data_IF_048655353589
#
_entry.id   IF_048655353589
#
_cell.length_a   1.000
_cell.length_b   1.000
_cell.length_c   1.000
_cell.angle_alpha   90.00
_cell.angle_beta   90.00
_cell.angle_gamma   90.00
#
_symmetry.space_group_name_H-M   'P 1'
#
loop_
_entity.id
_entity.type
_entity.pdbx_description
1 polymer ?
#
# COMPACT_ATOMS: atom_id res chain seq x y z
N UNK A 1 9.16 4.00 8.43
CA UNK A 1 7.68 4.22 7.48
C UNK A 1 7.71 5.88 6.88
N UNK A 2 7.44 5.40 5.88
CA UNK A 2 7.30 6.95 5.01
C UNK A 2 5.79 7.26 5.24
N UNK A 3 5.62 8.79 4.84
CA UNK A 3 4.51 9.34 4.60
C UNK A 3 4.46 10.43 4.40
N UNK A 4 3.78 11.29 3.54
CA UNK A 4 3.74 12.53 2.95
C UNK A 4 4.37 13.73 4.09
N UNK A 5 3.94 13.92 5.65
CA UNK A 5 4.39 14.47 6.26
C UNK A 5 5.16 13.56 7.42
N UNK A 6 6.03 14.61 8.16
CA UNK A 6 6.62 13.90 9.17
C UNK A 6 5.95 13.03 10.52
N UNK A 7 6.45 11.67 10.73
CA UNK A 7 5.79 11.22 12.32
C UNK A 7 6.37 10.59 12.87
N UNK A 8 6.54 11.04 14.31
CA UNK A 8 7.60 10.73 15.78
C UNK A 8 6.44 9.32 16.28
N UNK A 9 7.10 8.63 15.82
CA UNK A 9 6.26 6.91 16.62
C UNK A 9 7.45 6.39 17.14
N UNK A 10 7.50 6.05 18.49
CA UNK A 10 8.82 5.51 19.23
C UNK A 10 8.99 4.11 18.34
N UNK A 11 10.45 3.64 18.68
CA UNK A 11 10.87 2.85 18.01
C UNK A 11 10.91 2.88 16.64
N UNK A 12 10.17 3.71 15.71
CA UNK A 12 9.98 3.75 14.39
C UNK A 12 10.61 4.70 13.41
N UNK A 13 11.96 4.25 12.63
CA UNK A 13 12.56 5.50 12.15
C UNK A 13 11.26 6.01 11.15
N UNK A 14 11.49 7.27 11.08
CA UNK A 14 10.17 8.39 10.35
C UNK A 14 10.88 8.77 9.01
N UNK A 15 10.23 8.73 7.92
CA UNK A 15 10.69 9.56 6.87
C UNK A 15 9.92 10.24 6.26
N UNK A 16 10.01 11.02 5.45
CA UNK A 16 8.81 12.01 4.99
C UNK A 16 9.15 12.90 3.48
N UNK A 17 7.91 12.90 2.79
CA UNK A 17 8.09 13.86 1.85
C UNK A 17 8.76 13.06 0.52
N UNK A 18 9.32 13.49 -0.46
CA UNK A 18 9.44 12.79 -1.79
C UNK A 18 11.46 12.89 -1.65
N UNK A 19 11.27 13.75 -0.84
CA UNK A 19 13.05 13.98 -0.35
C UNK A 19 13.64 12.61 0.03
N UNK A 20 12.82 12.31 1.06
CA UNK A 20 13.26 10.97 1.73
C UNK A 20 12.56 9.65 1.29
N UNK A 21 11.85 9.80 0.65
CA UNK A 21 11.62 8.33 -0.55
C UNK A 21 12.77 7.53 -0.90
N UNK A 22 13.61 7.86 -1.49
CA UNK A 22 14.68 6.87 -1.50
C UNK A 22 15.71 6.14 -0.43
N UNK A 23 15.66 7.21 0.37
CA UNK A 23 16.01 6.75 1.74
C UNK A 23 15.61 5.58 2.31
N UNK A 24 14.24 6.09 2.47
CA UNK A 24 13.19 4.73 2.90
C UNK A 24 13.26 4.03 2.35
N UNK A 25 13.76 3.71 0.83
CA UNK A 25 13.45 2.12 0.45
C UNK A 25 14.62 1.65 0.23
N UNK A 26 15.86 2.36 0.31
CA UNK A 26 17.43 1.55 0.59
C UNK A 26 17.43 1.06 1.72
N UNK A 27 16.98 2.12 2.86
CA UNK A 27 16.45 0.94 4.19
C UNK A 27 15.42 -0.28 4.91
N UNK A 28 15.26 -0.68 3.48
CA UNK A 28 13.96 -1.94 3.36
C UNK A 28 14.59 -2.95 2.74
N UNK A 29 14.37 -3.88 3.58
CA UNK A 29 14.54 -5.34 3.47
C UNK A 29 13.19 -5.97 2.85
N UNK A 30 11.99 -5.36 4.10
CA UNK A 30 10.23 -5.43 3.44
C UNK A 30 10.15 -4.66 3.24
N UNK A 31 8.93 -4.49 1.90
CA UNK A 31 7.99 -2.76 1.74
C UNK A 31 7.01 -3.51 1.84
N UNK A 32 5.79 -2.96 3.01
CA UNK A 32 4.43 -3.00 3.11
C UNK A 32 3.83 -1.48 2.26
N UNK A 33 3.19 -1.84 1.37
CA UNK A 33 2.64 -0.96 1.13
C UNK A 33 1.36 -0.37 1.79
N UNK A 34 0.85 0.49 2.39
CA UNK A 34 -0.55 1.11 2.69
C UNK A 34 -0.81 2.62 2.34
N UNK A 35 -0.07 2.81 1.29
CA UNK A 35 -0.62 4.03 0.45
C UNK A 35 -2.29 3.89 0.03
N UNK A 36 -2.73 5.08 0.45
CA UNK A 36 -3.94 5.61 -0.54
C UNK A 36 -4.08 5.46 -2.12
N UNK A 37 -4.73 5.15 -2.96
CA UNK A 37 -4.24 5.62 -4.14
C UNK A 37 -4.87 6.82 -4.59
N UNK A 38 -3.74 7.62 -5.41
CA UNK A 38 -4.03 8.97 -5.72
C UNK A 38 -3.19 9.12 -7.23
N UNK A 39 -3.47 10.09 -7.85
CA UNK A 39 -2.39 10.18 -9.04
C UNK A 39 -1.20 10.02 -8.42
N UNK A 40 -0.76 11.02 -7.19
CA UNK A 40 0.85 10.73 -6.94
C UNK A 40 1.46 9.80 -7.01
N UNK A 41 0.46 8.64 -6.43
CA UNK A 41 0.93 7.35 -6.21
C UNK A 41 0.61 6.39 -6.96
N UNK A 42 -0.01 6.40 -7.84
CA UNK A 42 0.19 5.39 -9.16
C UNK A 42 1.26 5.08 -9.58
N UNK A 43 1.38 3.19 -9.75
CA UNK A 43 2.78 2.99 -9.58
C UNK A 43 3.81 3.46 -9.32
N UNK A 44 3.77 3.96 -7.95
CA UNK A 44 4.55 4.30 -6.72
C UNK A 44 5.76 2.79 -6.62
N UNK A 45 5.42 1.85 -7.12
CA UNK A 45 5.73 0.66 -6.80
C UNK A 45 6.47 0.28 -8.69
N UNK A 46 7.41 0.27 -8.99
CA UNK A 46 7.78 0.66 -10.12
C UNK A 46 9.43 0.40 -10.10
N UNK A 47 9.98 -0.39 -11.16
CA UNK A 47 11.21 -0.68 -11.46
C UNK A 47 12.06 0.31 -10.26
N UNK A 48 12.03 1.33 -11.14
CA UNK A 48 13.09 2.66 -10.48
C UNK A 48 13.12 2.26 -8.61
N UNK A 49 11.82 2.36 -7.85
CA UNK A 49 11.54 1.77 -6.59
C UNK A 49 11.91 0.84 -6.14
N UNK A 50 11.51 -0.39 -7.11
CA UNK A 50 12.18 -1.91 -6.68
C UNK A 50 13.81 -2.33 -6.51
N UNK A 51 14.05 -1.32 -7.66
CA UNK A 51 15.97 -1.60 -7.67
C UNK A 51 16.36 -0.57 -6.33
N UNK A 52 16.06 -0.20 -5.73
CA UNK A 52 16.49 0.87 -4.67
C UNK A 52 16.51 -0.15 -3.48
N UNK A 53 15.02 -0.84 -3.48
CA UNK A 53 15.49 -2.05 -2.45
C UNK A 53 16.49 -2.50 -1.81
N UNK A 54 16.55 -3.52 -0.56
CA UNK A 54 17.71 -3.87 -0.17
C UNK A 54 17.26 -5.00 -0.95
N UNK A 55 18.94 -5.47 -1.82
CA UNK A 55 18.70 -7.16 -2.63
C UNK A 55 18.32 -8.21 -1.71
N UNK A 56 17.18 -8.80 -2.58
CA UNK A 56 16.26 -10.03 -1.60
C UNK A 56 15.36 -9.53 -0.83
N UNK A 57 15.01 -8.21 -1.39
CA UNK A 57 13.96 -7.80 -0.51
C UNK A 57 12.43 -8.51 -1.06
N UNK A 58 11.53 -8.29 0.32
CA UNK A 58 10.04 -8.55 -0.37
C UNK A 58 9.39 -7.79 -0.45
N UNK A 59 7.99 -7.71 -1.07
CA UNK A 59 7.03 -6.83 -1.28
C UNK A 59 5.49 -6.78 -0.59
N UNK A 60 5.33 -6.33 -0.25
CA UNK A 60 3.59 -6.70 0.44
C UNK A 60 2.66 -5.95 0.22
N UNK A 61 1.79 -6.12 -0.74
CA UNK A 61 0.91 -5.10 -1.55
C UNK A 61 -0.56 -5.34 -1.16
N UNK A 62 -0.86 -4.32 0.09
CA UNK A 62 -2.78 -4.46 0.47
C UNK A 62 -2.86 -3.33 1.02
N UNK A 63 -2.63 -2.66 -0.50
CA UNK A 63 -3.30 -0.71 -0.56
C UNK A 63 -4.06 -1.20 -1.81
N UNK A 64 -3.60 -0.71 -3.03
CA UNK A 64 -4.26 -0.84 -4.06
C UNK A 64 -3.61 -1.53 -5.22
N UNK A 65 -4.23 -2.27 -6.23
CA UNK A 65 -3.07 -2.86 -6.84
C UNK A 65 -2.60 -1.77 -8.12
N UNK A 66 -3.21 -0.68 -8.48
CA UNK A 66 -2.53 0.33 -9.11
C UNK A 66 -1.18 1.10 -8.86
N UNK A 67 -0.96 0.98 -7.17
CA UNK A 67 0.36 0.87 -6.78
C UNK A 67 1.59 0.76 -7.59
N UNK A 68 1.41 -0.74 -7.78
CA UNK A 68 2.27 -2.01 -8.61
C UNK A 68 2.49 -1.62 -10.26
N UNK A 69 3.44 -1.77 -10.47
CA UNK A 69 3.77 -1.93 -11.89
C UNK A 69 3.87 -3.67 -12.12
N UNK A 70 3.27 -4.32 -12.90
CA UNK A 70 3.22 -5.92 -12.56
C UNK A 70 4.56 -6.70 -13.63
N UNK A 71 4.80 -5.47 -14.59
CA UNK A 71 5.64 -6.11 -14.78
C UNK A 71 7.62 -5.88 -14.72
N UNK A 72 7.48 -4.72 -13.90
CA UNK A 72 8.78 -4.06 -13.03
C UNK A 72 8.78 -5.31 -11.89
N UNK A 73 7.79 -5.66 -11.11
CA UNK A 73 7.99 -6.80 -10.23
C UNK A 73 8.17 -8.42 -10.63
N UNK A 74 7.39 -8.47 -11.59
CA UNK A 74 8.36 -9.99 -12.58
C UNK A 74 9.47 -9.65 -13.12
N UNK A 75 10.11 -8.83 -13.27
CA UNK A 75 11.52 -8.62 -13.92
C UNK A 75 12.23 -8.54 -12.46
N UNK A 76 11.55 -7.83 -11.28
CA UNK A 76 13.02 -7.36 -10.05
C UNK A 76 12.63 -8.96 -9.92
N UNK A 77 11.76 -9.44 -9.49
CA UNK A 77 11.90 -11.21 -8.87
C UNK A 77 12.85 -11.87 -9.68
N UNK A 78 12.53 -12.24 -11.14
CA UNK A 78 13.29 -12.54 -11.83
C UNK A 78 15.17 -12.39 -12.15
N UNK A 79 15.33 -11.47 -11.70
CA UNK A 79 16.68 -11.15 -11.45
C UNK A 79 17.38 -11.64 -10.13
N UNK A 80 16.23 -11.46 -9.29
CA UNK A 80 16.80 -12.04 -7.74
C UNK A 80 17.04 -10.88 -6.86
N UNK A 81 16.90 -9.33 -7.70
CA UNK A 81 16.50 -8.40 -6.40
C UNK A 81 15.51 -8.67 -5.56
N UNK A 82 14.58 -9.13 -5.81
CA UNK A 82 13.32 -9.18 -5.22
C UNK A 82 12.92 -10.91 -4.63
N UNK A 83 12.95 -11.25 -3.51
CA UNK A 83 12.94 -12.51 -3.06
C UNK A 83 11.75 -13.24 -3.10
N UNK A 84 10.92 -12.19 -3.63
CA UNK A 84 9.30 -12.59 -3.47
C UNK A 84 8.57 -11.47 -3.54
N UNK A 85 6.72 -11.52 -3.27
CA UNK A 85 6.00 -10.95 -3.12
C UNK A 85 4.41 -11.79 -2.36
N UNK A 86 4.26 -11.15 -1.58
CA UNK A 86 2.27 -11.47 -0.95
C UNK A 86 1.29 -10.45 -1.76
N UNK A 87 0.60 -10.28 -2.63
CA UNK A 87 -0.17 -9.30 -3.14
C UNK A 87 -1.79 -9.89 -2.69
N UNK A 88 -2.59 -8.47 -2.24
CA UNK A 88 -4.25 -9.06 -1.86
C UNK A 88 -4.64 -8.51 -2.96
N UNK A 89 -4.01 -7.21 -3.80
CA UNK A 89 -4.71 -6.16 -4.55
C UNK A 89 -4.48 -6.28 -6.24
N UNK A 90 -5.23 -5.84 -7.08
CA UNK A 90 -4.63 -6.07 -8.46
C UNK A 90 -4.95 -4.95 -9.04
N UNK A 91 -4.81 -4.78 -10.18
CA UNK A 91 -4.97 -3.64 -11.18
C UNK A 91 -6.58 -4.15 -11.68
N UNK A 92 -7.05 -5.02 -11.69
CA UNK A 92 -8.14 -5.43 -12.33
C UNK A 92 -8.28 -6.73 -11.42
N UNK A 93 -9.70 -6.36 -10.83
CA UNK A 93 -10.42 -7.72 -9.60
C UNK A 93 -11.76 -8.07 -10.35
N UNK A 94 -11.90 -9.27 -10.15
CA UNK A 94 -11.03 -10.40 -9.84
C UNK A 94 -9.28 -10.44 -10.65
N UNK A 95 -8.46 -10.93 -10.45
CA UNK A 95 -7.37 -10.83 -11.10
C UNK A 95 -7.65 -11.66 -12.28
N UNK A 96 -7.61 -11.71 -13.63
CA UNK A 96 -7.49 -12.48 -15.02
C UNK A 96 -6.63 -13.90 -14.57
N UNK A 97 -7.71 -15.07 -15.00
CA UNK A 97 -7.42 -16.69 -15.01
C UNK A 97 -5.74 -16.87 -15.71
N UNK A 98 -5.35 -15.99 -16.50
CA UNK A 98 -4.10 -16.19 -17.42
C UNK A 98 -2.83 -15.06 -16.92
N UNK A 99 -3.56 -14.10 -15.53
CA UNK A 99 -2.25 -13.50 -15.34
C UNK A 99 -1.16 -14.07 -14.40
N UNK A 100 0.01 -13.95 -14.89
CA UNK A 100 1.60 -14.20 -14.67
C UNK A 100 1.75 -14.90 -13.21
N UNK A 101 1.16 -14.01 -12.24
CA UNK A 101 1.29 -13.78 -10.62
C UNK A 101 0.37 -15.40 -10.20
N UNK A 102 -0.63 -15.33 -10.80
CA UNK A 102 -0.80 -16.50 -10.77
C UNK A 102 0.22 -18.51 -10.46
N UNK A 103 1.10 -18.38 -11.02
CA UNK A 103 1.75 -19.36 -11.68
C UNK A 103 3.14 -18.90 -10.91
N UNK A 104 3.33 -17.72 -10.37
CA UNK A 104 4.51 -17.29 -10.51
C UNK A 104 5.12 -18.33 -9.05
N UNK A 105 6.33 -18.53 -8.62
CA UNK A 105 6.29 -19.45 -7.29
C UNK A 105 6.99 -19.09 -6.60
N UNK A 106 7.16 -17.72 -6.54
CA UNK A 106 7.93 -16.68 -5.70
C UNK A 106 6.55 -14.96 -5.25
N UNK A 107 5.34 -15.60 -5.81
CA UNK A 107 4.59 -14.78 -5.81
C UNK A 107 3.39 -15.21 -5.24
N UNK A 108 2.61 -14.91 -3.63
CA UNK A 108 1.60 -15.20 -2.56
C UNK A 108 0.60 -14.29 -3.02
N UNK A 109 -1.01 -14.85 -3.58
CA UNK A 109 -2.31 -13.77 -3.69
C UNK A 109 -3.42 -14.21 -2.57
N UNK A 110 -3.45 -13.54 -1.89
CA UNK A 110 -4.49 -13.29 -1.84
C UNK A 110 -6.11 -12.40 -2.30
N UNK A 111 -7.38 -13.20 -1.80
CA UNK A 111 -8.44 -12.24 -3.16
C UNK A 111 -9.04 -10.86 -2.51
N UNK A 112 -8.09 -10.20 -2.16
CA UNK A 112 -8.50 -8.74 -1.50
C UNK A 112 -9.19 -9.02 -0.47
N UNK A 113 -8.78 -9.81 1.09
CA UNK A 113 -9.34 -10.17 2.17
C UNK A 113 -8.33 -9.66 3.06
N UNK A 114 -7.42 -8.58 3.28
CA UNK A 114 -6.21 -8.53 3.50
C UNK A 114 -6.69 -7.56 5.18
N UNK A 115 -8.01 -7.05 5.23
CA UNK A 115 -8.55 -6.04 5.74
C UNK A 115 -10.44 -5.82 5.55
N UNK A 116 -11.00 -7.12 6.29
CA UNK A 116 -12.30 -6.83 5.45
C UNK A 116 -13.10 -5.37 6.77
N UNK A 117 -13.71 -5.22 6.37
CA UNK A 117 -14.64 -4.37 7.14
C UNK A 117 -15.76 -5.12 8.24
N UNK A 118 -15.10 -4.95 9.38
CA UNK A 118 -15.96 -5.66 10.56
C UNK A 118 -17.36 -4.59 10.61
N UNK A 119 -18.49 -5.31 10.32
CA UNK A 119 -20.07 -4.52 9.72
C UNK A 119 -20.51 -4.12 11.11
N UNK A 120 -20.61 -4.40 12.43
CA UNK A 120 -20.95 -4.20 13.42
C UNK A 120 -20.19 -2.64 14.09
N UNK A 121 -18.89 -3.15 14.20
CA UNK A 121 -17.98 -1.69 14.65
C UNK A 121 -18.19 -0.46 13.59
N UNK A 122 -18.32 -0.71 12.50
CA UNK A 122 -18.77 0.33 11.14
C UNK A 122 -20.06 0.89 11.60
N UNK A 123 -21.44 0.27 11.59
CA UNK A 123 -22.09 0.64 11.83
C UNK A 123 -22.71 1.28 13.10
N UNK A 124 -22.00 0.75 14.69
CA UNK A 124 -21.61 1.79 15.78
C UNK A 124 -20.73 3.27 15.39
N UNK A 125 -19.59 3.47 14.49
CA UNK A 125 -18.89 4.11 14.23
C UNK A 125 -19.63 5.13 13.39
N UNK A 126 -20.50 4.88 12.44
CA UNK A 126 -21.36 5.65 11.40
C UNK A 126 -22.81 6.29 12.56
N UNK A 127 -22.82 5.80 13.25
CA UNK A 127 -24.07 6.22 14.13
C UNK A 127 -23.48 7.36 15.50
N UNK A 128 -21.93 6.90 15.43
CA UNK A 128 -21.77 7.65 16.89
C UNK A 128 -21.49 9.61 16.10
N UNK A 129 -20.65 9.06 14.26
CA UNK A 129 -20.55 10.49 13.99
C UNK A 129 -21.47 10.76 13.37
N UNK A 130 -22.69 10.03 13.16
CA UNK A 130 -24.03 11.16 12.74
C UNK A 130 -24.45 11.93 13.89
N UNK A 131 -24.59 11.23 14.97
CA UNK A 131 -25.17 11.85 16.50
C UNK A 131 -24.46 13.07 16.78
N UNK A 132 -22.95 13.13 16.54
CA UNK A 132 -21.92 14.10 17.06
C UNK A 132 -22.37 15.36 15.93
N UNK A 133 -21.93 14.69 14.35
CA UNK A 133 -22.59 15.90 13.51
C UNK A 133 -23.90 16.46 13.83
N UNK A 134 -25.24 15.84 14.09
CA UNK A 134 -26.26 16.42 14.43
C UNK A 134 -26.07 17.61 15.66
N UNK A 135 -25.36 17.47 16.55
CA UNK A 135 -24.70 18.06 17.72
C UNK A 135 -23.61 19.49 17.05
N UNK A 136 -23.32 19.32 15.83
CA UNK A 136 -22.52 21.09 15.77
C UNK A 136 -20.69 20.24 16.02
N UNK A 137 -20.48 18.84 16.43
CA UNK A 137 -18.97 18.79 16.93
C UNK A 137 -18.84 17.76 15.80
N UNK A 138 -17.18 18.21 15.66
CA UNK A 138 -16.24 17.85 14.81
C UNK A 138 -16.09 16.15 14.80
N UNK A 139 -15.79 15.60 13.52
CA UNK A 139 -15.47 14.06 13.46
C UNK A 139 -14.17 14.23 12.78
N UNK A 140 -13.64 13.19 13.20
CA UNK A 140 -12.43 12.53 12.63
C UNK A 140 -12.59 11.70 11.25
N UNK A 141 -11.57 11.39 10.34
CA UNK A 141 -11.89 10.40 9.02
C UNK A 141 -12.32 11.41 8.57
N UNK A 142 -12.41 12.69 7.86
CA UNK A 142 -12.90 13.65 6.97
C UNK A 142 -12.14 13.50 5.86
N UNK A 143 -12.37 12.49 4.58
CA UNK A 143 -11.59 12.77 3.55
C UNK A 143 -11.26 14.13 2.85
N UNK A 144 -10.07 14.76 2.25
CA UNK A 144 -10.16 15.84 1.73
C UNK A 144 -9.82 15.88 0.27
N UNK A 145 -11.17 16.25 -0.19
CA UNK A 145 -10.99 16.47 -2.26
C UNK A 145 -9.92 16.31 -2.64
N UNK A 146 -9.55 17.73 -2.31
CA UNK A 146 -8.14 18.68 -2.46
C UNK A 146 -7.17 17.57 -2.47
N UNK A 147 -6.78 16.86 -1.87
CA UNK A 147 -5.62 16.15 -1.21
C UNK A 147 -5.37 14.93 -1.83
N UNK A 148 -6.93 14.31 -2.32
CA UNK A 148 -7.15 12.85 -2.58
C UNK A 148 -7.73 11.69 -1.95
N UNK A 149 -7.57 11.73 -0.27
CA UNK A 149 -7.28 11.26 0.25
C UNK A 149 -7.77 11.77 2.35
#
# INVERSE_FOLDING_TARGET
GWSRSPKAIDGVRGFAGAEQFNDFLAASRVLVNLLPLTPDTANVIDKDTLARLQPGAYVINVARGAHLVDEDLLAAIESGHVAGATLDVFRTEPLPTGHAFWNHPRITITPHTSARTLRDESIAQIARKMAALQRGEAVAGVVNPGRGY
#
